data_IF_652386279089
#
_entry.id   IF_652386279089
#
_cell.length_a   1.000
_cell.length_b   1.000
_cell.length_c   1.000
_cell.angle_alpha   90.00
_cell.angle_beta   90.00
_cell.angle_gamma   90.00
#
_symmetry.space_group_name_H-M   'P 1'
#
loop_
_entity.id
_entity.type
_entity.pdbx_description
1 polymer ?
#
# COMPACT_ATOMS: atom_id res chain seq x y z
N UNK A 1 -23.54 -3.35 6.39
CA UNK A 1 -23.22 -2.44 5.49
C UNK A 1 -23.42 -3.04 3.70
N UNK A 2 -23.54 -4.55 3.60
CA UNK A 2 -24.00 -5.28 2.67
C UNK A 2 -25.26 -5.28 2.29
N UNK A 3 -25.95 -4.84 3.01
CA UNK A 3 -27.75 -5.06 2.76
C UNK A 3 -27.75 -3.12 1.94
N UNK A 4 -26.73 -2.43 2.71
CA UNK A 4 -26.87 -0.94 1.40
C UNK A 4 -25.34 -1.00 0.78
N UNK A 5 -25.14 -1.63 0.48
CA UNK A 5 -23.79 -2.02 -0.49
C UNK A 5 -24.95 -2.78 -1.78
N UNK A 6 -25.58 -3.41 -1.49
CA UNK A 6 -26.48 -3.92 -2.42
C UNK A 6 -27.46 -3.47 -3.07
N UNK A 7 -28.17 -1.99 -2.40
CA UNK A 7 -29.20 -1.12 -3.05
C UNK A 7 -28.52 0.27 -3.13
N UNK A 8 -27.18 0.63 -2.67
CA UNK A 8 -26.29 1.63 -3.12
C UNK A 8 -25.65 1.48 -4.44
N UNK A 9 -24.80 0.34 -4.46
CA UNK A 9 -23.40 0.18 -5.74
C UNK A 9 -23.90 -0.81 -7.05
N UNK A 10 -24.17 -0.17 -7.82
CA UNK A 10 -23.96 -0.88 -9.20
C UNK A 10 -22.65 -1.80 -9.44
N UNK A 11 -23.05 -3.22 -9.49
CA UNK A 11 -22.04 -4.46 -10.31
C UNK A 11 -20.72 -3.77 -8.99
N UNK A 12 -21.28 -4.41 -7.96
CA UNK A 12 -20.95 -4.25 -6.42
C UNK A 12 -19.18 -5.00 -5.96
N UNK A 13 -19.36 -6.52 -7.16
CA UNK A 13 -18.25 -7.41 -7.46
C UNK A 13 -17.27 -6.91 -7.73
N UNK A 14 -17.29 -6.00 -9.27
CA UNK A 14 -16.21 -5.24 -10.09
C UNK A 14 -15.42 -4.36 -8.85
N UNK A 15 -14.48 -4.70 -7.68
CA UNK A 15 -13.77 -3.92 -6.87
C UNK A 15 -12.87 -3.49 -7.88
N UNK A 16 -12.30 -3.62 -8.85
CA UNK A 16 -11.01 -3.24 -9.93
C UNK A 16 -11.88 -1.98 -10.48
N UNK A 17 -12.98 -1.74 -10.70
CA UNK A 17 -13.56 -0.57 -11.30
C UNK A 17 -12.88 0.30 -10.48
N UNK A 18 -12.44 1.57 -10.51
CA UNK A 18 -12.75 2.94 -10.43
C UNK A 18 -14.08 3.20 -9.90
N UNK A 19 -14.90 3.05 -10.10
CA UNK A 19 -15.90 4.38 -9.66
C UNK A 19 -16.85 3.04 -8.72
N UNK A 20 -16.59 1.88 -8.37
CA UNK A 20 -17.34 0.58 -7.91
C UNK A 20 -16.67 0.81 -6.25
N UNK A 21 -15.44 1.10 -6.62
CA UNK A 21 -14.13 1.29 -5.23
C UNK A 21 -14.51 2.93 -4.80
N UNK A 22 -14.83 4.07 -5.39
CA UNK A 22 -15.33 5.38 -4.92
C UNK A 22 -17.00 5.48 -4.22
N UNK A 23 -17.59 4.35 -5.02
CA UNK A 23 -18.92 4.04 -4.59
C UNK A 23 -18.65 3.57 -3.37
N UNK A 24 -17.95 2.44 -3.14
CA UNK A 24 -17.71 2.09 -1.84
C UNK A 24 -17.55 2.62 -0.42
N UNK A 25 -16.06 3.71 -0.70
CA UNK A 25 -15.84 4.75 0.04
C UNK A 25 -16.68 5.45 0.35
N UNK A 26 -17.43 6.71 -0.43
CA UNK A 26 -18.07 7.29 -0.58
C UNK A 26 -19.28 6.75 0.95
N UNK A 27 -19.93 5.67 0.57
CA UNK A 27 -21.12 4.81 1.17
C UNK A 27 -20.30 4.14 2.94
N UNK A 28 -19.31 4.08 3.11
CA UNK A 28 -18.40 4.47 4.24
C UNK A 28 -18.54 5.36 4.67
N UNK A 29 -18.10 6.46 4.52
CA UNK A 29 -17.76 7.87 4.62
C UNK A 29 -19.28 8.11 5.28
N UNK A 30 -20.21 8.27 4.09
CA UNK A 30 -21.54 9.07 4.74
C UNK A 30 -22.14 8.07 6.19
N UNK A 31 -22.35 6.43 6.08
CA UNK A 31 -22.26 6.06 7.43
C UNK A 31 -21.58 6.08 8.42
N UNK A 32 -20.22 6.30 8.24
CA UNK A 32 -19.17 7.25 9.39
C UNK A 32 -19.83 8.35 10.20
N UNK A 33 -19.85 9.62 9.40
CA UNK A 33 -20.67 10.31 9.14
C UNK A 33 -21.66 10.41 10.35
N UNK A 34 -22.99 9.62 10.06
CA UNK A 34 -23.99 9.25 10.13
C UNK A 34 -24.48 8.71 11.95
N UNK A 35 -23.32 7.78 11.77
CA UNK A 35 -22.87 7.34 12.80
C UNK A 35 -22.13 7.98 14.09
N UNK A 36 -21.54 8.66 13.58
CA UNK A 36 -20.55 9.60 15.15
C UNK A 36 -21.47 10.54 15.22
N UNK A 37 -22.33 11.55 14.24
CA UNK A 37 -23.37 12.36 14.76
C UNK A 37 -24.34 11.89 15.83
N UNK A 38 -24.85 10.14 15.79
CA UNK A 38 -25.85 9.73 16.19
C UNK A 38 -25.53 9.50 17.62
N UNK A 39 -24.12 9.23 17.75
CA UNK A 39 -23.14 9.07 18.83
C UNK A 39 -22.91 10.41 19.81
N UNK A 40 -22.97 11.23 19.15
CA UNK A 40 -22.34 12.73 19.29
C UNK A 40 -23.78 12.95 20.51
N UNK A 41 -24.85 13.33 19.50
CA UNK A 41 -26.21 13.62 19.56
C UNK A 41 -26.67 12.61 21.05
N UNK A 42 -26.35 11.18 20.95
CA UNK A 42 -26.75 10.40 22.36
C UNK A 42 -25.96 10.69 23.69
N UNK A 43 -24.79 10.80 23.36
CA UNK A 43 -23.90 11.02 24.43
C UNK A 43 -24.18 12.26 25.01
N UNK A 44 -24.20 13.67 23.85
CA UNK A 44 -24.37 14.96 24.51
C UNK A 44 -25.75 15.34 25.15
N UNK A 45 -26.58 14.46 25.11
CA UNK A 45 -27.48 14.41 25.56
C UNK A 45 -28.20 13.86 27.09
N UNK A 46 -27.38 12.64 27.10
CA UNK A 46 -27.48 11.66 28.21
C UNK A 46 -25.95 12.83 29.17
N UNK A 47 -25.23 13.45 28.65
CA UNK A 47 -24.08 14.21 29.49
C UNK A 47 -24.77 15.46 30.18
N UNK A 48 -25.38 16.00 29.33
CA UNK A 48 -26.27 17.49 29.90
C UNK A 48 -27.83 16.65 30.83
N UNK A 49 -27.94 16.06 30.77
CA UNK A 49 -29.01 15.46 31.66
C UNK A 49 -28.41 14.89 32.94
N UNK A 50 -27.13 13.83 33.26
CA UNK A 50 -26.46 13.85 33.76
C UNK A 50 -25.66 14.53 34.50
N UNK A 51 -25.47 15.65 34.16
CA UNK A 51 -24.86 16.80 34.88
C UNK A 51 -22.94 15.96 34.55
N UNK A 52 -22.64 15.13 33.20
CA UNK A 52 -21.01 14.41 33.46
C UNK A 52 -20.46 15.51 32.21
N UNK A 53 -19.72 15.62 32.98
CA UNK A 53 -18.66 16.78 32.13
C UNK A 53 -17.71 15.63 31.45
N UNK A 54 -17.51 14.44 31.73
CA UNK A 54 -16.70 13.37 31.12
C UNK A 54 -17.61 12.66 29.93
N UNK A 55 -18.77 12.53 30.35
CA UNK A 55 -19.70 12.28 29.17
C UNK A 55 -19.77 13.09 28.33
N UNK A 56 -20.03 14.14 28.32
CA UNK A 56 -20.27 15.38 27.37
C UNK A 56 -19.07 15.67 26.25
N UNK A 57 -17.91 15.60 27.22
CA UNK A 57 -16.26 15.47 26.64
C UNK A 57 -16.39 14.78 25.15
N UNK A 58 -16.43 13.09 25.59
CA UNK A 58 -16.10 12.03 25.00
C UNK A 58 -17.41 11.90 23.92
N UNK A 59 -18.52 12.79 24.07
CA UNK A 59 -19.37 13.50 22.38
C UNK A 59 -18.81 13.90 21.65
N UNK A 60 -18.24 15.32 22.13
CA UNK A 60 -17.68 16.20 21.25
C UNK A 60 -16.30 14.95 20.99
N UNK A 61 -15.67 14.25 21.57
CA UNK A 61 -14.90 12.83 20.75
C UNK A 61 -15.26 12.68 19.45
N UNK A 62 -16.78 11.84 19.41
CA UNK A 62 -17.46 11.24 18.14
C UNK A 62 -17.83 13.06 17.55
N UNK A 63 -17.99 13.74 17.73
CA UNK A 63 -17.93 15.17 16.33
C UNK A 63 -16.28 14.93 15.36
N UNK A 64 -15.73 15.29 16.11
CA UNK A 64 -14.08 15.49 15.79
C UNK A 64 -14.16 14.12 14.91
N UNK A 65 -14.46 12.87 15.55
CA UNK A 65 -14.62 11.54 14.41
C UNK A 65 -15.70 11.40 13.33
N UNK A 66 -16.19 12.55 12.94
CA UNK A 66 -17.26 12.42 12.04
C UNK A 66 -16.41 13.40 11.36
N UNK A 67 -15.84 14.31 11.41
CA UNK A 67 -14.68 15.05 10.84
C UNK A 67 -13.66 14.22 10.41
N UNK A 68 -12.55 12.87 10.69
CA UNK A 68 -12.29 12.39 10.58
C UNK A 68 -12.84 11.47 9.24
N UNK A 69 -14.26 11.29 8.92
CA UNK A 69 -15.10 10.46 7.90
C UNK A 69 -14.97 11.68 7.09
N UNK A 70 -15.65 12.99 7.13
CA UNK A 70 -15.51 14.04 6.29
C UNK A 70 -14.50 14.08 5.38
N UNK A 71 -13.36 13.80 5.64
CA UNK A 71 -11.77 14.35 5.02
C UNK A 71 -11.54 12.78 4.53
N UNK A 72 -12.06 11.56 4.62
CA UNK A 72 -12.04 10.45 4.33
C UNK A 72 -13.04 10.30 2.72
N UNK A 73 -14.14 11.08 3.22
CA UNK A 73 -15.41 11.17 2.16
C UNK A 73 -14.31 11.85 0.92
N UNK A 74 -13.82 13.28 1.74
CA UNK A 74 -13.32 13.94 0.53
C UNK A 74 -11.86 13.82 -0.32
N UNK A 75 -11.60 12.77 0.37
CA UNK A 75 -10.47 12.55 -0.35
C UNK A 75 -11.27 11.14 -1.74
N UNK A 76 -11.69 10.07 -1.05
CA UNK A 76 -12.81 9.58 -2.38
C UNK A 76 -12.98 10.44 -3.17
N UNK A 77 -13.70 11.07 -3.16
CA UNK A 77 -14.24 12.10 -3.67
C UNK A 77 -13.58 12.81 -5.31
N UNK A 78 -12.21 13.36 -4.20
CA UNK A 78 -11.08 14.40 -5.11
C UNK A 78 -10.41 12.86 -5.76
N UNK A 79 -9.77 12.00 -5.15
CA UNK A 79 -9.04 11.06 -6.15
C UNK A 79 -9.70 10.64 -7.10
N UNK A 80 -11.07 10.95 -7.28
CA UNK A 80 -11.87 10.60 -8.60
C UNK A 80 -12.21 11.09 -9.74
N UNK A 81 -11.33 12.33 -9.82
CA UNK A 81 -11.39 13.98 -10.35
C UNK A 81 -10.55 13.00 -12.06
N UNK A 82 -11.01 13.59 -12.62
CA UNK A 82 -10.53 13.39 -13.55
C UNK A 82 -8.66 14.31 -13.89
N UNK A 83 -7.89 13.67 -15.07
CA UNK A 83 -6.60 14.34 -15.04
C UNK A 83 -6.92 16.06 -15.68
N UNK A 84 -6.33 16.83 -15.57
CA UNK A 84 -6.03 18.33 -15.71
C UNK A 84 -5.00 18.71 -15.71
N UNK A 85 -4.65 20.01 -16.67
CA UNK A 85 -3.68 20.47 -17.16
C UNK A 85 -2.25 20.63 -15.74
N UNK A 86 -2.66 20.66 -14.41
CA UNK A 86 -1.93 20.29 -13.19
C UNK A 86 -1.54 19.11 -13.01
N UNK A 87 -2.60 18.46 -13.22
CA UNK A 87 -2.30 16.96 -12.64
C UNK A 87 -2.88 16.47 -13.67
N UNK A 88 -1.60 15.87 -14.48
CA UNK A 88 -1.72 15.16 -15.81
C UNK A 88 -1.89 13.89 -15.48
N UNK A 89 -1.82 13.20 -14.44
CA UNK A 89 -1.58 11.55 -14.14
C UNK A 89 -3.22 11.51 -13.18
N UNK A 90 -3.69 12.77 -12.78
CA UNK A 90 -5.03 12.61 -12.21
C UNK A 90 -4.97 12.83 -10.71
N UNK A 91 -5.73 12.49 -9.67
CA UNK A 91 -5.76 12.96 -8.85
C UNK A 91 -6.05 11.60 -7.51
N UNK A 92 -5.85 10.49 -7.91
CA UNK A 92 -6.09 9.18 -7.37
C UNK A 92 -4.94 9.11 -5.71
N UNK A 93 -3.90 9.88 -5.75
CA UNK A 93 -2.86 9.65 -4.80
C UNK A 93 -3.70 11.02 -3.19
N UNK A 94 -4.66 11.63 -3.62
CA UNK A 94 -5.45 12.35 -2.85
C UNK A 94 -5.85 11.11 -1.66
N UNK A 95 -6.55 9.73 -2.22
CA UNK A 95 -6.83 8.41 -1.46
C UNK A 95 -5.88 8.63 -0.20
N UNK A 96 -4.80 8.81 -0.28
CA UNK A 96 -3.31 8.25 0.56
C UNK A 96 -2.74 9.50 1.27
N UNK A 97 -2.98 10.30 0.90
CA UNK A 97 -3.42 12.14 1.77
C UNK A 97 -4.25 12.02 2.51
N UNK A 98 -5.42 11.75 2.47
CA UNK A 98 -6.24 11.36 3.11
C UNK A 98 -6.40 10.37 3.68
N UNK A 99 -5.98 9.80 4.35
CA UNK A 99 -5.76 8.73 5.22
C UNK A 99 -4.05 8.88 5.91
N UNK A 100 -3.66 9.31 5.23
CA UNK A 100 -2.04 10.01 6.54
C UNK A 100 -2.63 10.92 6.87
N UNK A 101 -3.84 12.13 6.53
CA UNK A 101 -4.51 13.23 7.55
C UNK A 101 -5.32 12.09 8.71
N UNK A 102 -6.28 11.29 8.51
CA UNK A 102 -6.57 10.22 9.14
C UNK A 102 -5.48 10.07 9.97
N UNK A 103 -4.42 9.73 10.22
CA UNK A 103 -3.30 8.27 10.86
C UNK A 103 -2.82 9.69 11.91
N UNK A 104 -2.71 11.42 11.07
CA UNK A 104 -2.02 12.09 11.91
C UNK A 104 -3.32 12.33 13.32
N UNK A 105 -4.37 12.35 12.75
CA UNK A 105 -5.47 12.35 13.98
C UNK A 105 -5.54 11.69 15.05
N UNK A 106 -5.11 10.69 14.72
CA UNK A 106 -5.25 9.36 15.44
C UNK A 106 -3.80 9.89 16.06
N UNK A 107 -2.52 9.78 15.67
CA UNK A 107 -1.78 10.40 16.65
C UNK A 107 -1.62 11.24 17.97
N UNK A 108 -1.93 12.18 17.17
CA UNK A 108 -2.58 13.57 17.88
C UNK A 108 -3.67 13.41 19.40
N UNK A 109 -4.24 12.35 19.13
CA UNK A 109 -5.53 11.66 19.85
C UNK A 109 -5.06 10.72 20.92
N UNK A 110 -3.89 10.09 20.68
CA UNK A 110 -2.99 9.36 21.21
C UNK A 110 -1.71 9.75 22.21
N UNK A 111 -1.36 11.10 21.70
CA UNK A 111 -0.45 11.92 22.26
C UNK A 111 -1.55 12.42 23.99
N UNK A 112 -2.92 12.92 23.15
CA UNK A 112 -4.09 13.71 24.20
C UNK A 112 -4.16 12.28 25.53
N UNK A 113 -4.29 11.63 24.96
CA UNK A 113 -5.05 10.34 25.77
C UNK A 113 -3.53 10.27 26.89
N UNK A 114 -2.10 9.78 26.21
CA UNK A 114 -1.06 9.76 27.28
C UNK A 114 -1.16 11.10 28.32
N UNK A 115 -1.34 12.12 27.81
CA UNK A 115 -0.85 13.20 28.98
C UNK A 115 -2.22 13.02 29.57
N UNK A 116 -3.40 13.22 29.53
CA UNK A 116 -4.60 13.18 30.30
C UNK A 116 -4.36 12.10 31.26
N UNK A 117 -4.00 10.80 30.86
CA UNK A 117 -3.41 9.45 31.41
C UNK A 117 -2.50 9.75 32.32
N UNK A 118 -1.49 10.38 32.37
CA UNK A 118 -0.51 11.11 32.99
C UNK A 118 -1.38 11.99 34.22
N UNK A 119 -1.39 12.98 33.49
CA UNK A 119 -2.41 13.72 34.60
C UNK A 119 -3.33 13.05 35.81
N UNK A 120 -3.92 12.12 35.58
CA UNK A 120 -4.50 11.13 36.64
C UNK A 120 -4.13 10.47 36.91
N UNK A 121 -2.57 9.93 36.69
CA UNK A 121 -2.17 9.24 37.60
C UNK A 121 -1.35 10.04 38.82
N UNK A 122 -0.75 11.81 38.16
CA UNK A 122 -0.54 12.54 39.17
C UNK A 122 -1.03 13.25 40.15
N UNK A 123 -2.68 13.60 39.70
CA UNK A 123 -4.01 13.70 40.34
C UNK A 123 -5.39 13.05 40.02
N UNK A 124 -5.03 12.25 41.18
CA UNK A 124 -6.00 11.02 40.92
C UNK A 124 -7.64 11.69 41.67
N UNK A 125 -8.39 11.42 40.71
CA UNK A 125 -9.74 12.36 41.00
C UNK A 125 -11.18 10.73 40.96
N UNK A 126 -11.84 11.13 41.92
CA UNK A 126 -12.70 10.56 42.73
C UNK A 126 -13.43 10.05 40.92
N UNK A 127 -14.01 9.10 40.76
CA UNK A 127 -14.57 8.60 39.99
C UNK A 127 -16.09 8.85 39.97
N UNK A 128 -16.90 9.74 39.50
CA UNK A 128 -18.98 9.52 39.96
C UNK A 128 -19.38 8.37 38.93
N UNK A 129 -19.86 7.47 40.10
CA UNK A 129 -20.54 6.45 39.13
C UNK A 129 -21.69 6.78 38.99
N UNK A 130 -22.43 6.90 37.75
CA UNK A 130 -23.62 6.76 37.44
C UNK A 130 -23.96 5.54 36.49
N UNK A 131 -25.02 4.80 36.86
CA UNK A 131 -25.37 3.70 36.39
C UNK A 131 -25.88 3.85 34.51
N UNK A 132 -26.01 5.22 34.10
CA UNK A 132 -26.32 5.44 32.85
C UNK A 132 -24.74 5.49 31.90
N UNK A 133 -23.72 6.17 32.31
CA UNK A 133 -22.41 6.06 32.34
C UNK A 133 -21.74 4.90 31.44
N UNK A 134 -21.84 3.72 32.21
CA UNK A 134 -21.63 2.32 31.80
C UNK A 134 -22.34 1.99 30.34
N UNK A 135 -23.55 2.00 29.92
CA UNK A 135 -24.91 1.53 29.40
C UNK A 135 -24.25 2.56 28.11
N UNK A 136 -24.15 3.81 28.23
CA UNK A 136 -23.55 4.37 26.90
C UNK A 136 -22.43 4.32 26.42
N UNK A 137 -21.43 4.04 27.60
CA UNK A 137 -20.15 3.48 27.12
C UNK A 137 -20.12 2.59 26.01
N UNK A 138 -21.31 1.15 26.85
CA UNK A 138 -21.26 0.13 25.84
C UNK A 138 -21.86 -0.34 24.68
N UNK A 139 -23.16 1.14 24.52
CA UNK A 139 -23.34 0.73 23.20
C UNK A 139 -22.59 1.77 22.19
N UNK A 140 -22.04 2.88 22.65
CA UNK A 140 -20.64 3.44 21.87
C UNK A 140 -19.87 2.04 21.61
N UNK A 141 -19.36 1.54 22.38
CA UNK A 141 -18.24 0.34 22.44
C UNK A 141 -18.44 -0.24 21.52
N UNK A 142 -19.92 -0.95 20.89
CA UNK A 142 -20.46 -1.98 19.69
C UNK A 142 -20.83 -0.98 18.73
N UNK A 143 -21.22 -0.24 18.65
CA UNK A 143 -21.06 0.92 17.33
C UNK A 143 -19.93 1.28 16.96
N UNK A 144 -18.82 1.73 17.74
CA UNK A 144 -17.40 1.80 17.34
C UNK A 144 -16.65 0.50 16.39
N UNK A 145 -17.19 -0.34 17.51
CA UNK A 145 -16.59 -1.70 16.57
C UNK A 145 -17.34 -2.35 15.40
N UNK A 146 -18.34 -2.37 15.17
CA UNK A 146 -19.15 -1.98 14.28
C UNK A 146 -18.60 -1.42 12.84
N UNK A 147 -18.14 -0.12 13.18
CA UNK A 147 -17.58 0.63 12.25
C UNK A 147 -15.98 0.45 12.60
N UNK A 148 -15.28 -0.38 12.75
CA UNK A 148 -13.83 -0.96 12.52
C UNK A 148 -14.06 -1.66 11.54
N UNK A 149 -14.97 -2.51 11.83
CA UNK A 149 -15.11 -4.25 11.27
C UNK A 149 -15.88 -4.04 10.03
N UNK A 150 -16.84 -3.00 9.51
CA UNK A 150 -16.90 -3.05 8.25
C UNK A 150 -16.11 -2.36 7.36
N UNK A 151 -14.76 -1.24 7.83
CA UNK A 151 -14.24 -0.07 7.17
C UNK A 151 -13.06 -1.02 6.82
N UNK A 152 -12.26 -2.02 7.76
CA UNK A 152 -11.68 -2.91 7.29
C UNK A 152 -11.60 -3.68 6.82
N UNK A 153 -13.19 -4.36 6.87
CA UNK A 153 -13.56 -5.01 5.27
C UNK A 153 -13.65 -4.36 3.88
N UNK A 154 -13.99 -3.59 3.77
CA UNK A 154 -14.68 -2.77 2.77
C UNK A 154 -13.09 -2.45 2.23
N UNK A 155 -12.03 -1.81 3.22
CA UNK A 155 -11.13 -1.09 2.95
C UNK A 155 -9.95 -2.85 2.50
N UNK A 156 -9.81 -3.45 2.74
CA UNK A 156 -9.32 -4.72 2.14
C UNK A 156 -9.93 -5.04 1.10
N UNK A 157 -11.43 -4.80 0.75
CA UNK A 157 -11.81 -5.72 -0.24
C UNK A 157 -11.38 -4.46 -1.78
N UNK A 158 -11.75 -3.09 -1.21
CA UNK A 158 -10.88 -1.98 -2.38
C UNK A 158 -10.06 -1.69 -2.29
N UNK A 159 -8.75 -2.19 -1.29
CA UNK A 159 -7.74 -2.13 -1.20
C UNK A 159 -7.05 -0.70 -1.13
N UNK A 160 -7.80 0.08 -0.06
CA UNK A 160 -7.84 1.69 0.37
C UNK A 160 -7.14 1.64 1.64
N UNK A 161 -6.18 2.14 1.82
CA UNK A 161 -5.35 2.26 2.99
C UNK A 161 -6.22 3.58 3.90
N UNK A 162 -7.10 4.62 3.60
CA UNK A 162 -8.05 5.85 3.93
C UNK A 162 -8.69 4.81 4.44
N UNK A 163 -9.43 3.82 3.67
CA UNK A 163 -10.85 3.55 4.84
C UNK A 163 -9.64 2.67 6.14
N UNK A 164 -8.50 1.86 5.94
CA UNK A 164 -7.90 0.92 6.86
C UNK A 164 -7.32 1.80 7.98
N UNK A 165 -6.81 3.32 7.31
CA UNK A 165 -6.79 3.97 8.52
C UNK A 165 -8.10 4.58 9.33
N UNK A 166 -9.21 4.61 8.44
CA UNK A 166 -10.45 5.04 9.44
C UNK A 166 -11.22 3.76 9.83
N UNK A 167 -10.66 2.55 10.35
CA UNK A 167 -10.73 1.64 10.86
C UNK A 167 -10.10 1.10 11.69
N UNK A 168 -8.82 1.71 11.75
CA UNK A 168 -7.66 1.93 13.10
C UNK A 168 -8.33 3.10 13.82
N UNK A 169 -8.76 4.21 13.39
CA UNK A 169 -9.52 5.31 14.35
C UNK A 169 -10.51 4.74 14.90
N UNK A 170 -11.33 4.22 14.24
CA UNK A 170 -13.22 3.39 15.08
C UNK A 170 -12.29 2.67 16.37
N UNK A 171 -11.31 1.60 15.94
CA UNK A 171 -10.67 1.09 16.86
C UNK A 171 -9.51 1.28 18.44
N UNK A 172 -9.37 2.53 17.75
CA UNK A 172 -8.54 3.17 18.85
C UNK A 172 -9.73 3.28 19.99
N UNK A 173 -10.82 4.33 19.00
CA UNK A 173 -12.02 5.01 20.05
C UNK A 173 -12.76 3.80 21.12
N UNK A 174 -12.60 2.45 20.20
CA UNK A 174 -13.08 1.08 20.57
C UNK A 174 -12.42 1.01 21.92
N UNK A 175 -10.92 0.71 21.87
CA UNK A 175 -10.14 0.46 23.11
C UNK A 175 -10.03 1.68 24.03
N UNK A 176 -9.82 2.88 23.89
CA UNK A 176 -9.90 3.73 24.78
C UNK A 176 -11.14 3.79 25.81
N UNK A 177 -12.40 3.94 25.07
CA UNK A 177 -13.74 3.71 25.55
C UNK A 177 -14.21 2.29 26.65
N UNK A 178 -13.80 1.58 25.99
CA UNK A 178 -13.62 0.23 26.49
C UNK A 178 -12.48 -0.03 27.78
N UNK A 179 -11.46 0.51 27.81
CA UNK A 179 -10.55 0.86 28.64
C UNK A 179 -10.84 1.64 29.77
N UNK A 180 -11.58 2.89 29.67
CA UNK A 180 -12.51 3.69 30.20
C UNK A 180 -13.95 2.94 31.48
N UNK A 181 -14.31 2.48 29.88
CA UNK A 181 -15.33 1.63 30.78
C UNK A 181 -15.22 0.20 32.13
N UNK A 182 -13.63 0.13 31.88
CA UNK A 182 -13.54 -1.77 32.58
C UNK A 182 -12.73 -0.60 33.81
N UNK A 183 -11.84 0.17 33.97
CA UNK A 183 -11.51 1.30 35.10
C UNK A 183 -12.08 1.53 35.92
N UNK A 184 -13.89 2.10 34.98
CA UNK A 184 -14.76 2.51 36.19
C UNK A 184 -15.33 1.09 36.43
N UNK A 185 -15.87 0.15 36.07
CA UNK A 185 -16.02 -1.17 36.91
C UNK A 185 -15.15 -1.19 37.65
N UNK A 186 -13.77 -1.83 37.79
CA UNK A 186 -12.72 -2.07 38.53
C UNK A 186 -12.66 -0.91 40.10
N UNK A 187 -12.43 0.05 39.89
CA UNK A 187 -12.63 1.54 40.82
C UNK A 187 -13.79 0.93 41.68
N UNK A 188 -15.20 0.39 40.80
CA UNK A 188 -16.34 0.52 41.88
C UNK A 188 -16.32 -0.63 42.60
N UNK A 189 -15.39 -1.56 41.85
CA UNK A 189 -15.58 -2.99 42.90
C UNK A 189 -14.39 -3.29 43.71
N UNK A 190 -13.31 -2.45 43.53
CA UNK A 190 -11.98 -2.28 44.33
C UNK A 190 -11.62 -1.28 45.40
N UNK A 191 -12.40 -0.20 44.61
CA UNK A 191 -11.56 1.07 45.26
C UNK A 191 -10.58 1.76 44.67
N UNK A 192 -10.00 0.72 44.13
CA UNK A 192 -8.53 1.24 42.96
C UNK A 192 -8.84 2.21 42.21
N UNK A 193 -7.92 3.43 42.17
CA UNK A 193 -8.28 4.38 41.32
C UNK A 193 -6.95 3.75 40.38
N UNK A 194 -7.08 2.92 38.87
CA UNK A 194 -6.52 2.30 37.58
C UNK A 194 -6.49 3.36 36.76
N UNK A 195 -7.12 4.08 36.02
CA UNK A 195 -8.43 4.81 35.11
C UNK A 195 -6.56 5.35 34.68
N UNK A 196 -5.58 5.89 34.98
CA UNK A 196 -4.76 6.75 34.56
C UNK A 196 -3.82 5.46 34.17
N UNK A 197 -3.82 4.47 34.29
CA UNK A 197 -2.59 3.51 34.11
C UNK A 197 -2.89 2.20 32.68
N UNK A 198 -4.29 2.23 32.94
CA UNK A 198 -4.90 1.69 31.73
C UNK A 198 -4.96 2.61 30.69
N UNK A 199 -5.19 4.06 30.91
CA UNK A 199 -5.48 4.88 29.94
C UNK A 199 -3.97 5.26 29.02
N UNK A 200 -2.86 5.18 30.17
CA UNK A 200 -1.51 5.37 29.57
C UNK A 200 -1.20 3.95 28.41
N UNK A 201 -1.51 2.90 28.90
CA UNK A 201 -0.89 1.41 27.98
C UNK A 201 -2.16 1.73 26.83
N UNK A 202 -3.30 1.82 26.79
CA UNK A 202 -4.07 2.13 25.56
C UNK A 202 -3.58 3.65 24.72
N UNK A 203 -2.83 4.93 25.20
CA UNK A 203 -2.34 5.78 24.43
C UNK A 203 -1.17 5.09 23.52
N UNK A 204 -0.49 3.96 24.53
CA UNK A 204 0.53 3.36 23.53
C UNK A 204 0.56 2.73 22.37
N UNK A 205 -0.84 2.04 22.21
CA UNK A 205 -1.31 1.07 21.46
C UNK A 205 -2.42 2.21 20.59
N UNK A 206 -2.60 2.89 20.66
CA UNK A 206 -3.45 3.80 19.72
C UNK A 206 -1.94 5.06 18.95
N UNK A 207 -1.07 4.79 19.68
CA UNK A 207 0.30 5.70 18.96
C UNK A 207 1.18 4.81 18.02
N UNK A 208 1.11 3.64 18.81
CA UNK A 208 1.42 2.36 17.72
C UNK A 208 0.46 1.80 16.43
N UNK A 209 -0.49 1.97 16.79
CA UNK A 209 -1.41 2.13 15.52
C UNK A 209 -1.15 3.15 14.27
N UNK A 210 -1.20 4.50 14.78
CA UNK A 210 -1.25 5.77 14.16
C UNK A 210 -0.12 5.84 13.52
N UNK A 211 1.17 5.57 13.87
CA UNK A 211 2.45 5.40 13.26
C UNK A 211 2.16 4.20 12.42
N UNK A 212 1.94 3.10 12.74
CA UNK A 212 1.48 1.92 11.65
C UNK A 212 0.52 2.17 9.98
N UNK A 213 -0.44 2.98 10.44
CA UNK A 213 -1.00 3.35 9.77
C UNK A 213 -0.81 4.63 8.66
N UNK A 214 0.25 5.69 9.56
CA UNK A 214 1.08 6.39 8.85
C UNK A 214 1.70 6.03 7.89
N UNK A 215 2.59 5.23 8.47
CA UNK A 215 3.49 4.26 7.10
C UNK A 215 2.96 3.41 6.33
N UNK A 216 2.16 2.93 6.32
CA UNK A 216 0.53 1.91 5.24
C UNK A 216 0.26 3.25 3.81
N UNK A 217 0.40 4.54 4.89
CA UNK A 217 -0.16 5.15 3.78
C UNK A 217 0.63 6.07 2.81
N UNK A 218 2.16 6.43 3.73
CA UNK A 218 3.06 7.52 3.33
C UNK A 218 3.80 6.41 2.10
N UNK A 219 3.91 4.97 2.09
CA UNK A 219 4.91 4.38 1.33
C UNK A 219 4.36 3.98 0.25
N UNK A 220 2.79 4.08 -0.71
CA UNK A 220 2.70 3.82 -1.69
C UNK A 220 3.08 5.59 -2.26
N UNK A 221 2.61 6.30 -1.53
CA UNK A 221 3.40 7.60 -1.76
C UNK A 221 4.79 7.62 -2.56
N UNK A 222 5.51 7.06 -1.92
CA UNK A 222 7.28 6.83 -1.37
C UNK A 222 7.33 6.14 -2.92
N UNK A 223 6.41 5.41 -3.65
CA UNK A 223 6.84 4.40 -4.53
C UNK A 223 6.85 3.19 -3.36
N UNK A 224 6.01 2.30 -3.42
CA UNK A 224 6.46 0.86 -2.93
C UNK A 224 6.10 -0.21 -4.03
N UNK A 225 7.21 -0.89 -4.16
CA UNK A 225 7.30 -2.42 -5.22
C UNK A 225 5.75 -2.57 -5.54
N UNK A 226 5.31 -2.90 -6.74
CA UNK A 226 4.22 -3.53 -6.74
C UNK A 226 3.89 -5.08 -5.95
N UNK A 227 2.65 -5.64 -6.09
CA UNK A 227 2.37 -7.06 -5.68
C UNK A 227 2.83 -7.74 -6.50
N UNK A 228 3.77 -8.93 -6.29
CA UNK A 228 4.25 -10.06 -7.25
C UNK A 228 3.08 -10.61 -7.88
N UNK A 229 1.95 -11.13 -7.26
CA UNK A 229 0.81 -11.26 -8.47
C UNK A 229 0.91 -10.55 -9.72
N UNK A 230 0.80 -9.38 -9.07
CA UNK A 230 0.31 -8.40 -10.60
C UNK A 230 1.67 -8.26 -12.22
N UNK A 231 2.97 -8.46 -11.10
CA UNK A 231 4.11 -9.05 -11.91
C UNK A 231 3.90 -9.88 -12.47
N UNK A 232 3.56 -11.21 -12.01
CA UNK A 232 3.48 -12.53 -12.46
C UNK A 232 2.42 -12.29 -13.96
N UNK A 233 1.63 -11.59 -13.44
CA UNK A 233 0.05 -11.43 -14.61
C UNK A 233 0.67 -10.50 -15.61
N UNK A 234 1.55 -9.23 -15.78
CA UNK A 234 2.37 -8.59 -16.38
C UNK A 234 3.22 -10.02 -17.62
N UNK A 235 4.24 -10.43 -16.50
CA UNK A 235 5.04 -11.24 -17.11
C UNK A 235 4.32 -12.35 -18.25
N UNK A 236 3.53 -13.12 -17.19
CA UNK A 236 2.48 -14.02 -17.90
C UNK A 236 1.51 -13.01 -19.86
N UNK A 237 1.12 -12.41 -19.87
CA UNK A 237 0.69 -11.39 -21.15
C UNK A 237 1.74 -10.98 -21.82
N UNK A 238 2.79 -10.87 -21.71
CA UNK A 238 3.71 -10.34 -22.62
C UNK A 238 4.36 -11.60 -22.95
N UNK A 239 4.78 -12.60 -22.19
CA UNK A 239 5.66 -14.06 -22.71
C UNK A 239 4.26 -15.15 -23.27
N UNK A 240 3.14 -14.81 -23.51
CA UNK A 240 2.59 -15.48 -24.25
C UNK A 240 2.39 -15.31 -25.47
N UNK A 241 3.33 -14.07 -26.14
CA UNK A 241 3.36 -13.74 -27.52
C UNK A 241 4.90 -14.44 -28.11
N UNK A 242 4.72 -15.30 -29.08
CA UNK A 242 6.07 -16.27 -29.53
C UNK A 242 6.73 -15.15 -29.93
N UNK A 243 6.90 -13.97 -30.65
CA UNK A 243 8.06 -13.22 -30.87
C UNK A 243 8.53 -12.74 -30.06
N UNK A 244 7.81 -12.84 -28.72
CA UNK A 244 8.87 -12.12 -27.35
C UNK A 244 9.41 -13.14 -26.75
N UNK A 245 10.85 -12.90 -26.65
CA UNK A 245 12.40 -13.61 -26.32
C UNK A 245 12.39 -13.63 -24.74
N UNK A 246 12.08 -12.63 -24.59
CA UNK A 246 12.21 -12.10 -23.12
C UNK A 246 11.63 -11.04 -22.38
N UNK A 247 11.62 -10.45 -21.00
CA UNK A 247 11.89 -9.06 -20.81
C UNK A 247 12.62 -9.00 -19.38
N UNK A 248 12.61 -7.72 -19.58
CA UNK A 248 12.94 -7.06 -18.33
C UNK A 248 12.91 -5.59 -18.32
N UNK A 249 13.63 -4.75 -16.95
CA UNK A 249 13.26 -3.34 -16.80
C UNK A 249 12.14 -2.82 -16.52
N UNK A 250 11.19 -3.83 -16.06
CA UNK A 250 10.01 -3.80 -15.96
C UNK A 250 9.97 -2.52 -14.30
N UNK A 251 8.93 -1.63 -14.88
CA UNK A 251 9.21 -0.49 -13.57
C UNK A 251 7.80 -0.12 -13.33
N UNK A 252 7.02 -0.05 -12.90
CA UNK A 252 5.69 0.04 -12.03
C UNK A 252 5.76 1.08 -11.16
N UNK A 253 4.83 2.59 -11.80
CA UNK A 253 4.46 3.68 -11.28
C UNK A 253 2.95 3.59 -10.80
N UNK A 254 2.99 3.76 -9.23
CA UNK A 254 1.16 3.92 -8.81
C UNK A 254 0.98 5.49 -9.10
N UNK A 255 -0.13 6.05 -9.42
CA UNK A 255 -0.33 7.32 -9.15
C UNK A 255 -1.88 7.36 -8.50
N UNK A 256 -2.16 6.51 -7.94
CA UNK A 256 -2.95 5.64 -6.93
C UNK A 256 -4.48 4.88 -7.86
N UNK A 257 -5.52 4.45 -7.13
CA UNK A 257 -5.74 3.73 -7.79
C UNK A 257 -6.65 3.45 -9.20
N UNK A 258 -6.47 2.46 -9.68
CA UNK A 258 -6.68 2.50 -11.35
C UNK A 258 -5.96 3.31 -11.75
N UNK A 259 -5.06 3.86 -11.39
CA UNK A 259 -4.44 4.98 -12.58
C UNK A 259 -2.51 4.24 -12.31
N UNK A 260 -2.41 3.13 -12.93
CA UNK A 260 -0.80 2.72 -13.04
C UNK A 260 -0.44 2.73 -14.29
N UNK A 261 0.48 3.09 -14.21
CA UNK A 261 1.56 3.42 -15.29
C UNK A 261 2.51 2.05 -15.48
N UNK A 262 3.27 1.10 -16.84
CA UNK A 262 3.85 0.53 -16.60
C UNK A 262 5.06 0.38 -17.65
N UNK A 263 6.25 0.10 -17.28
CA UNK A 263 6.90 0.56 -18.30
C UNK A 263 8.26 -0.98 -18.49
N UNK A 264 8.61 -1.59 -19.56
CA UNK A 264 9.13 -2.51 -19.53
C UNK A 264 9.84 -2.65 -21.13
N UNK A 265 10.57 -3.35 -20.67
CA UNK A 265 12.03 -4.20 -22.54
C UNK A 265 11.46 -5.41 -22.71
N UNK A 266 11.11 -5.52 -23.86
CA UNK A 266 10.80 -7.06 -24.50
C UNK A 266 11.63 -6.88 -25.27
N UNK A 267 12.62 -8.32 -25.32
CA UNK A 267 13.62 -8.67 -26.00
C UNK A 267 12.77 -9.08 -27.21
N UNK A 268 13.14 -8.72 -28.56
CA UNK A 268 12.68 -9.21 -29.96
C UNK A 268 13.71 -9.64 -30.77
N UNK A 269 13.49 -10.35 -31.80
CA UNK A 269 14.67 -10.79 -33.04
C UNK A 269 14.90 -10.07 -33.79
N UNK A 270 16.76 -10.03 -33.61
CA UNK A 270 16.64 -8.34 -34.08
C UNK A 270 16.67 -8.78 -35.63
N UNK A 271 16.34 -10.02 -36.28
CA UNK A 271 16.38 -9.47 -37.91
C UNK A 271 14.47 -9.49 -38.67
N UNK A 272 13.75 -9.93 -37.53
CA UNK A 272 12.33 -9.93 -37.49
C UNK A 272 11.61 -8.64 -38.77
N UNK A 273 11.21 -8.62 -38.72
CA UNK A 273 10.08 -7.58 -39.46
C UNK A 273 9.81 -6.30 -38.56
N UNK A 274 10.02 -5.23 -38.68
CA UNK A 274 10.08 -4.35 -37.62
C UNK A 274 8.23 -4.20 -37.14
N UNK A 275 7.73 -3.91 -38.69
CA UNK A 275 6.29 -3.31 -39.22
C UNK A 275 5.46 -5.07 -37.92
N UNK A 276 5.78 -5.92 -38.25
CA UNK A 276 5.28 -6.86 -37.38
C UNK A 276 5.13 -7.14 -35.90
N UNK A 277 6.75 -7.23 -35.74
CA UNK A 277 6.71 -7.03 -34.10
C UNK A 277 6.26 -5.66 -33.60
N UNK A 278 6.37 -4.28 -34.20
CA UNK A 278 5.67 -3.51 -33.76
C UNK A 278 4.11 -3.62 -33.24
N UNK A 279 3.36 -4.26 -34.36
CA UNK A 279 1.82 -4.69 -34.63
C UNK A 279 1.97 -5.47 -32.71
N UNK A 280 2.84 -6.93 -32.79
CA UNK A 280 2.69 -7.13 -31.58
C UNK A 280 2.65 -6.97 -30.61
N UNK A 281 4.14 -5.77 -30.09
CA UNK A 281 4.09 -5.07 -29.23
C UNK A 281 3.13 -4.16 -28.65
N UNK A 282 2.08 -3.11 -30.06
CA UNK A 282 1.05 -2.88 -29.42
C UNK A 282 -0.78 -3.49 -29.50
N UNK A 283 0.15 -5.07 -29.69
CA UNK A 283 -1.28 -5.67 -29.40
C UNK A 283 -1.21 -6.09 -27.76
N UNK A 284 0.39 -6.08 -27.57
CA UNK A 284 0.47 -6.78 -25.95
C UNK A 284 0.44 -5.40 -24.95
N UNK A 285 0.38 -4.14 -25.44
CA UNK A 285 -0.18 -2.92 -24.92
C UNK A 285 -1.21 -2.73 -24.73
N UNK A 286 -2.41 -3.23 -25.60
CA UNK A 286 -3.67 -3.03 -25.62
C UNK A 286 -3.94 -4.36 -24.47
N UNK A 287 -3.56 -5.05 -24.42
CA UNK A 287 -3.95 -6.52 -23.54
C UNK A 287 -3.28 -6.22 -22.43
N UNK A 288 -2.25 -5.32 -21.99
CA UNK A 288 -2.13 -5.03 -20.54
C UNK A 288 -3.17 -4.32 -19.77
N UNK A 289 -3.27 -3.06 -21.43
CA UNK A 289 -4.58 -2.18 -20.59
C UNK A 289 -5.64 -2.71 -20.13
N UNK A 290 -5.74 -3.95 -20.84
CA UNK A 290 -7.96 -4.06 -21.26
C UNK A 290 -7.22 -5.50 -19.68
N UNK A 291 -6.77 -6.09 -19.42
CA UNK A 291 -6.72 -6.79 -18.34
C UNK A 291 -6.10 -6.50 -17.30
N UNK A 292 -5.43 -5.48 -17.12
CA UNK A 292 -4.95 -5.04 -15.82
C UNK A 292 -5.33 -3.76 -15.30
N UNK A 293 -5.75 -3.22 -16.45
CA UNK A 293 -6.28 -1.47 -16.08
C UNK A 293 -5.08 -0.65 -15.96
N UNK A 294 -4.01 -0.33 -16.66
CA UNK A 294 -2.80 -0.07 -16.77
C UNK A 294 -2.58 0.68 -18.50
N UNK A 295 -1.94 1.49 -17.75
CA UNK A 295 -1.19 2.17 -19.24
C UNK A 295 -0.03 1.53 -19.58
N UNK A 296 0.07 0.71 -20.49
CA UNK A 296 2.06 0.29 -21.03
C UNK A 296 2.37 0.92 -21.73
N UNK A 297 3.94 1.16 -21.77
CA UNK A 297 4.92 1.72 -22.77
C UNK A 297 5.60 0.30 -22.84
N UNK A 298 6.13 -0.35 -24.25
CA UNK A 298 6.98 -1.43 -24.26
C UNK A 298 8.09 -0.65 -25.31
N UNK A 299 9.52 -1.07 -24.58
CA UNK A 299 10.57 -0.57 -25.44
C UNK A 299 11.19 -2.30 -25.82
N UNK A 300 11.01 -2.20 -27.22
CA UNK A 300 11.48 -3.38 -27.92
C UNK A 300 13.39 -3.39 -27.93
N UNK A 301 13.96 -4.13 -27.27
CA UNK A 301 14.61 -4.59 -27.79
C UNK A 301 15.39 -5.70 -28.73
N UNK A 302 16.15 -5.11 -29.95
CA UNK A 302 16.37 -6.31 -30.65
C UNK A 302 17.85 -7.09 -30.26
N UNK A 303 17.37 -8.75 -29.87
CA UNK A 303 18.48 -9.84 -29.79
C UNK A 303 18.51 -10.87 -31.24
N UNK A 304 19.54 -10.88 -31.22
CA UNK A 304 20.50 -11.60 -32.44
C UNK A 304 20.59 -12.82 -31.39
N UNK A 305 19.58 -13.43 -32.38
CA UNK A 305 20.16 -15.18 -31.58
C UNK A 305 20.54 -16.51 -32.70
N UNK A 306 20.65 -15.72 -33.97
CA UNK A 306 21.31 -16.64 -35.15
C UNK A 306 22.55 -16.55 -35.34
N UNK A 307 23.42 -15.96 -35.04
CA UNK A 307 24.78 -15.80 -35.15
C UNK A 307 25.96 -16.60 -34.61
N UNK A 308 25.18 -17.84 -34.39
CA UNK A 308 25.80 -19.11 -33.45
C UNK A 308 26.73 -18.92 -32.82
N UNK A 309 26.76 -17.82 -31.97
CA UNK A 309 27.87 -17.35 -30.80
C UNK A 309 27.59 -16.70 -29.84
N UNK A 310 26.58 -15.80 -29.82
CA UNK A 310 26.19 -15.02 -28.91
C UNK A 310 25.08 -15.93 -27.97
N UNK A 311 24.00 -16.69 -28.56
CA UNK A 311 22.90 -17.51 -28.24
C UNK A 311 23.60 -18.35 -27.18
N UNK A 312 25.39 -19.48 -27.52
CA UNK A 312 25.53 -20.45 -26.59
C UNK A 312 26.39 -19.07 -26.07
N UNK A 313 26.96 -18.59 -25.80
CA UNK A 313 28.04 -17.63 -24.58
C UNK A 313 26.79 -17.12 -23.63
N UNK A 314 25.72 -16.35 -24.31
CA UNK A 314 24.72 -15.89 -23.26
C UNK A 314 24.58 -17.05 -22.08
N UNK A 315 23.75 -18.25 -22.51
CA UNK A 315 23.52 -19.23 -22.25
C UNK A 315 24.64 -20.15 -21.29
N UNK A 316 25.97 -19.55 -21.44
CA UNK A 316 27.56 -20.19 -20.27
C UNK A 316 27.70 -18.87 -19.19
N UNK A 317 27.61 -17.89 -19.54
CA UNK A 317 27.82 -16.74 -18.38
C UNK A 317 26.22 -16.67 -17.79
N UNK A 318 25.30 -16.57 -18.16
CA UNK A 318 24.18 -17.44 -17.20
C UNK A 318 24.42 -17.95 -16.35
N UNK A 319 24.48 -19.33 -16.77
CA UNK A 319 25.06 -20.28 -15.97
C UNK A 319 26.57 -20.14 -14.84
N UNK A 320 27.19 -19.20 -15.16
CA UNK A 320 28.37 -18.97 -14.42
C UNK A 320 27.67 -17.93 -13.69
N UNK A 321 27.10 -16.75 -13.86
CA UNK A 321 26.74 -15.47 -13.02
C UNK A 321 25.60 -16.57 -11.60
N UNK A 322 25.15 -17.19 -11.99
CA UNK A 322 24.32 -18.16 -11.16
C UNK A 322 25.18 -18.70 -10.26
N UNK A 323 26.65 -19.25 -10.12
CA UNK A 323 27.59 -19.01 -8.80
C UNK A 323 27.98 -18.06 -8.06
N UNK A 324 27.62 -17.19 -8.56
CA UNK A 324 27.91 -15.73 -7.91
C UNK A 324 26.57 -15.68 -6.87
N UNK A 325 25.86 -15.95 -7.12
CA UNK A 325 23.78 -15.89 -6.59
C UNK A 325 23.00 -16.77 -7.38
N UNK A 326 22.74 -17.47 -7.09
CA UNK A 326 21.42 -18.66 -7.95
C UNK A 326 20.33 -17.49 -8.35
N UNK A 327 20.09 -16.17 -8.09
CA UNK A 327 18.98 -15.47 -8.00
C UNK A 327 19.44 -14.66 -8.89
N UNK A 328 20.74 -14.16 -9.63
CA UNK A 328 20.96 -13.10 -10.72
C UNK A 328 20.68 -13.46 -11.59
N UNK A 329 19.82 -12.77 -12.27
CA UNK A 329 19.65 -12.83 -14.05
C UNK A 329 20.71 -12.11 -14.95
N UNK A 330 20.67 -12.69 -16.12
CA UNK A 330 20.96 -11.54 -17.12
C UNK A 330 20.24 -11.30 -18.17
N UNK A 331 20.06 -9.88 -18.52
CA UNK A 331 19.66 -9.53 -19.64
C UNK A 331 20.78 -8.64 -20.91
N UNK A 332 20.32 -7.95 -22.27
CA UNK A 332 20.84 -6.93 -22.81
C UNK A 332 22.28 -7.88 -23.66
N UNK A 333 22.64 -8.92 -23.55
CA UNK A 333 23.90 -9.72 -23.88
C UNK A 333 24.18 -9.40 -25.33
N UNK A 334 25.38 -8.55 -25.32
CA UNK A 334 25.82 -8.39 -26.62
C UNK A 334 28.07 -9.08 -26.80
N UNK A 335 27.98 -9.83 -28.05
CA UNK A 335 29.53 -9.86 -28.26
C UNK A 335 29.83 -8.72 -28.67
N UNK A 336 31.17 -8.47 -28.68
CA UNK A 336 32.15 -7.55 -29.31
C UNK A 336 33.36 -8.06 -29.43
N UNK A 337 33.34 -9.09 -30.69
CA UNK A 337 34.61 -9.64 -30.64
C UNK A 337 35.81 -8.71 -31.39
N UNK A 338 37.00 -8.64 -30.84
CA UNK A 338 38.18 -7.93 -31.12
C UNK A 338 39.44 -8.90 -31.39
N UNK A 339 39.99 -8.42 -31.82
CA UNK A 339 41.59 -9.11 -32.62
C UNK A 339 42.37 -9.83 -31.47
N UNK A 340 42.53 -9.25 -30.30
CA UNK A 340 43.14 -10.12 -28.83
C UNK A 340 42.15 -10.38 -27.99
N UNK A 341 40.98 -10.11 -28.00
CA UNK A 341 40.02 -10.53 -27.13
C UNK A 341 38.63 -10.13 -26.95
N UNK A 342 37.78 -10.46 -27.13
CA UNK A 342 36.32 -10.48 -26.73
C UNK A 342 35.69 -10.25 -25.60
N UNK A 343 34.65 -8.40 -25.90
CA UNK A 343 33.74 -8.21 -24.62
C UNK A 343 32.42 -8.67 -24.80
N UNK A 344 32.34 -9.03 -23.24
CA UNK A 344 30.89 -9.63 -23.32
C UNK A 344 29.83 -8.42 -22.68
N UNK A 345 29.12 -7.52 -23.28
CA UNK A 345 28.95 -6.61 -22.77
C UNK A 345 27.02 -7.32 -22.46
N UNK A 346 26.64 -7.13 -20.97
CA UNK A 346 25.20 -7.29 -20.27
C UNK A 346 25.36 -6.89 -18.88
N UNK A 347 23.59 -6.38 -19.03
CA UNK A 347 23.50 -5.83 -17.81
C UNK A 347 22.97 -7.30 -16.34
N UNK A 348 23.39 -7.22 -15.38
CA UNK A 348 22.99 -8.22 -14.30
C UNK A 348 22.06 -8.00 -13.15
N UNK A 349 20.84 -8.49 -12.81
CA UNK A 349 20.11 -7.71 -11.87
C UNK A 349 20.25 -8.98 -10.79
N UNK A 350 20.59 -8.03 -9.62
CA UNK A 350 20.81 -8.35 -8.07
C UNK A 350 19.63 -7.88 -7.47
N UNK A 351 18.72 -8.85 -6.35
CA UNK A 351 17.45 -8.49 -5.71
C UNK A 351 17.80 -7.28 -4.47
N UNK A 352 17.42 -6.72 -4.51
CA UNK A 352 17.77 -5.78 -3.19
C UNK A 352 17.87 -6.60 -1.93
N UNK A 353 17.44 -7.48 -1.40
CA UNK A 353 17.26 -7.78 -0.41
C UNK A 353 18.62 -8.90 -0.15
N UNK A 354 19.58 -9.01 -1.33
CA UNK A 354 21.20 -9.43 -1.43
C UNK A 354 21.99 -9.29 -0.72
N UNK A 355 22.61 -9.93 0.06
CA UNK A 355 24.28 -9.30 0.77
C UNK A 355 25.45 -8.58 -0.27
N UNK A 356 25.07 -8.98 -1.57
CA UNK A 356 26.24 -8.84 -2.28
C UNK A 356 25.81 -6.89 -2.66
N UNK A 357 26.46 -6.40 -2.86
CA UNK A 357 26.72 -4.91 -3.03
C UNK A 357 26.64 -4.90 -4.39
N UNK A 358 25.89 -4.38 -5.23
CA UNK A 358 26.43 -3.99 -6.99
C UNK A 358 27.73 -4.22 -7.38
N UNK A 359 28.67 -3.52 -6.43
CA UNK A 359 30.16 -3.49 -6.86
C UNK A 359 30.90 -4.86 -6.34
N UNK A 360 30.75 -5.72 -5.75
CA UNK A 360 30.94 -6.80 -5.11
C UNK A 360 30.26 -7.29 -6.19
N UNK A 361 29.13 -8.04 -6.51
CA UNK A 361 28.50 -8.69 -7.85
C UNK A 361 29.05 -8.56 -9.27
N UNK A 362 29.44 -7.21 -9.20
CA UNK A 362 29.87 -6.95 -10.83
C UNK A 362 31.61 -7.60 -11.48
N UNK A 363 32.22 -7.35 -9.42
CA UNK A 363 33.73 -7.51 -9.27
C UNK A 363 33.58 -9.44 -9.71
N UNK A 364 32.74 -10.29 -8.72
CA UNK A 364 32.94 -11.45 -8.95
C UNK A 364 32.87 -12.38 -10.20
N UNK A 365 31.48 -11.14 -11.01
CA UNK A 365 31.09 -11.90 -12.44
C UNK A 365 32.34 -11.24 -13.35
N UNK A 366 32.90 -10.55 -13.32
CA UNK A 366 34.35 -10.10 -14.37
C UNK A 366 35.29 -11.48 -13.92
N UNK A 367 35.47 -11.45 -12.67
CA UNK A 367 36.60 -12.49 -12.08
C UNK A 367 36.05 -13.56 -12.76
N UNK A 368 34.73 -14.13 -12.93
CA UNK A 368 34.20 -15.83 -13.45
C UNK A 368 34.19 -15.47 -14.62
N UNK A 369 33.58 -14.58 -15.31
CA UNK A 369 33.88 -14.33 -17.16
C UNK A 369 35.53 -14.76 -17.67
N UNK A 370 36.17 -14.14 -16.85
CA UNK A 370 37.90 -14.04 -16.84
C UNK A 370 38.13 -15.32 -17.45
N UNK A 371 37.75 -16.51 -16.61
CA UNK A 371 38.13 -17.65 -16.71
C UNK A 371 37.99 -18.91 -17.58
N UNK A 372 36.63 -17.92 -18.60
CA UNK A 372 36.36 -18.85 -19.74
C UNK A 372 37.48 -18.81 -20.63
N UNK A 373 37.54 -19.76 -21.51
CA UNK A 373 38.78 -20.17 -22.27
C UNK A 373 39.79 -19.35 -22.58
N UNK A 374 40.70 -19.72 -21.53
CA UNK A 374 42.09 -18.94 -20.82
C UNK A 374 42.00 -17.63 -20.81
N UNK A 375 40.71 -16.95 -20.33
CA UNK A 375 40.76 -15.57 -20.75
C UNK A 375 40.94 -14.46 -21.45
N UNK A 376 40.19 -15.05 -23.19
CA UNK A 376 40.14 -14.53 -23.97
C UNK A 376 38.85 -13.12 -23.90
N UNK A 377 37.83 -13.84 -22.70
CA UNK A 377 36.24 -13.33 -23.10
C UNK A 377 36.52 -12.19 -21.57
N UNK A 378 35.95 -10.82 -21.76
CA UNK A 378 35.49 -10.05 -20.46
C UNK A 378 34.33 -9.32 -20.91
N UNK A 379 34.05 -9.45 -19.13
CA UNK A 379 32.77 -9.09 -19.02
C UNK A 379 32.67 -7.30 -18.61
N UNK A 380 31.88 -6.65 -19.68
CA UNK A 380 31.67 -5.38 -19.32
C UNK A 380 30.10 -5.27 -18.89
N UNK A 381 29.83 -5.32 -17.81
CA UNK A 381 28.77 -5.77 -16.67
C UNK A 381 28.44 -4.61 -16.14
N UNK A 382 27.00 -4.01 -16.28
CA UNK A 382 26.44 -3.28 -15.08
C UNK A 382 25.50 -3.79 -14.47
N UNK A 383 25.68 -3.89 -12.68
CA UNK A 383 25.07 -3.94 -11.89
C UNK A 383 23.85 -3.48 -11.46
N UNK A 384 22.44 -3.78 -12.16
CA UNK A 384 21.01 -3.26 -11.64
C UNK A 384 21.05 -4.11 -10.48
N UNK A 385 19.63 -3.06 -9.59
CA UNK A 385 19.35 -3.80 -8.04
C UNK A 385 17.30 -3.73 -8.79
N UNK A 386 16.62 -4.88 -8.93
CA UNK A 386 15.32 -5.32 -8.94
C UNK A 386 14.89 -5.48 -7.67
N UNK A 387 13.63 -5.19 -7.30
CA UNK A 387 12.81 -4.87 -6.36
C UNK A 387 11.15 -6.23 -6.54
N UNK A 388 12.12 -6.67 -7.80
CA UNK A 388 10.87 -7.52 -8.53
C UNK A 388 11.49 -9.46 -8.10
#
# INVERSE_FOLDING_TARGET
MEILSRWFIRDRNNVTDPRVRRAYGQLCGFVGIGLNILLFAGKFFAGTLSGSVAITADAFNNLSDAGSSVVTLLGFRLAGKKPDPQHPFGHGRLEYVSGLIVAGLILLMGVELAKSSVEKILHPAAVDFSVIAPVILAVSICVKLYMCLYNRRIGKKIRSAAMEATAADSLSDTAATAAVLLAMLIAKWTGLDIDGWVGLVVAGFILFSGVKSARETISPLLGQPPEKEFVDRIQAIVLSHPEILGLHDLVVHDYGPGRVMVSLHAEVPAHGDLLELHDVVDNIEMDLSRQLNCQAVIHMDPVVTDDGLTGPLRSRVAELVKQVDPTITIHDFRVVAGPTHTNLVFDAVVPFDEKLTAAQAAEKIRALVRTMDDGRYFAVVTVENSYI
#
